data_IF_582295106017
#
_entry.id   IF_582295106017
#
_cell.length_a   1.000
_cell.length_b   1.000
_cell.length_c   1.000
_cell.angle_alpha   90.00
_cell.angle_beta   90.00
_cell.angle_gamma   90.00
#
_symmetry.space_group_name_H-M   'P 1'
#
loop_
_entity.id
_entity.type
_entity.pdbx_description
1 polymer ?
#
# COMPACT_ATOMS: atom_id res chain seq x y z
N UNK A 1 3.26 -72.08 9.32
CA UNK A 1 2.85 -73.20 8.45
C UNK A 1 1.85 -73.16 7.12
N UNK A 2 1.63 -72.33 6.38
CA UNK A 2 1.02 -72.06 5.03
C UNK A 2 0.36 -71.05 4.94
N UNK A 3 0.67 -70.14 4.05
CA UNK A 3 0.35 -69.73 2.97
C UNK A 3 -1.32 -69.79 2.15
N UNK A 4 -1.41 -68.43 1.86
CA UNK A 4 -2.05 -67.66 0.93
C UNK A 4 -3.73 -67.40 0.50
N UNK A 5 -4.74 -67.35 0.11
CA UNK A 5 -5.04 -66.44 -0.20
C UNK A 5 -5.91 -65.26 -0.72
N UNK A 6 -5.88 -64.35 -1.55
CA UNK A 6 -6.32 -63.04 -2.07
C UNK A 6 -8.43 -63.26 -1.75
N UNK A 7 -8.52 -62.17 -1.53
CA UNK A 7 -9.87 -61.47 -2.19
C UNK A 7 -9.89 -59.97 -2.40
N UNK A 8 -9.95 -59.49 -3.23
CA UNK A 8 -10.29 -57.81 -4.11
C UNK A 8 -11.97 -57.70 -3.39
N UNK A 9 -11.82 -56.25 -2.88
CA UNK A 9 -13.59 -56.41 -3.21
C UNK A 9 -13.71 -54.72 -3.67
N UNK A 10 -14.44 -54.57 -5.04
CA UNK A 10 -14.35 -53.04 -5.73
C UNK A 10 -16.03 -52.60 -4.78
N UNK A 11 -15.65 -51.45 -5.17
CA UNK A 11 -16.79 -50.28 -4.46
C UNK A 11 -16.85 -49.40 -5.64
N UNK A 12 -17.89 -49.53 -5.93
CA UNK A 12 -18.43 -48.76 -7.96
C UNK A 12 -17.91 -46.99 -7.39
N UNK A 13 -17.76 -46.62 -8.60
CA UNK A 13 -17.59 -45.21 -9.21
C UNK A 13 -18.77 -45.04 -9.76
N UNK A 14 -19.70 -44.12 -8.85
CA UNK A 14 -20.67 -43.67 -9.34
C UNK A 14 -20.62 -42.21 -10.37
N UNK A 15 -20.63 -42.43 -11.63
CA UNK A 15 -19.81 -40.88 -12.13
C UNK A 15 -21.69 -40.28 -11.87
N UNK A 16 -21.39 -38.65 -11.51
CA UNK A 16 -22.08 -37.70 -11.62
C UNK A 16 -22.23 -36.94 -12.94
N UNK A 17 -23.07 -37.61 -13.49
CA UNK A 17 -22.41 -36.41 -15.39
C UNK A 17 -23.42 -35.15 -14.92
N UNK A 18 -22.70 -34.05 -14.77
CA UNK A 18 -23.14 -32.56 -14.66
C UNK A 18 -23.21 -32.24 -15.84
N UNK A 19 -24.61 -31.87 -16.96
CA UNK A 19 -24.54 -31.35 -18.23
C UNK A 19 -23.99 -29.75 -18.07
N UNK A 20 -23.27 -29.46 -18.88
CA UNK A 20 -23.03 -28.12 -18.99
C UNK A 20 -23.65 -27.75 -20.52
N UNK A 21 -25.26 -26.61 -20.17
CA UNK A 21 -25.40 -26.59 -21.39
C UNK A 21 -26.00 -24.99 -20.70
N UNK A 22 -25.28 -24.14 -20.91
CA UNK A 22 -26.01 -22.60 -21.11
C UNK A 22 -24.94 -21.60 -21.78
N UNK A 23 -24.98 -22.10 -23.45
CA UNK A 23 -23.73 -21.17 -23.86
C UNK A 23 -25.39 -19.84 -24.05
N UNK A 24 -24.36 -18.56 -23.36
CA UNK A 24 -25.23 -17.52 -23.80
C UNK A 24 -24.37 -16.79 -25.17
N UNK A 25 -24.95 -17.27 -26.18
CA UNK A 25 -24.36 -15.89 -27.30
C UNK A 25 -25.07 -14.67 -27.22
N UNK A 26 -24.04 -14.25 -27.22
CA UNK A 26 -24.20 -12.56 -27.47
C UNK A 26 -24.54 -12.44 -28.97
N UNK A 27 -25.74 -12.93 -29.44
CA UNK A 27 -26.02 -12.54 -30.59
C UNK A 27 -25.91 -10.98 -31.21
N UNK A 28 -25.10 -10.83 -32.02
CA UNK A 28 -24.14 -9.54 -33.06
C UNK A 28 -25.55 -9.42 -34.25
N UNK A 29 -26.25 -8.35 -33.72
CA UNK A 29 -27.23 -7.64 -34.74
C UNK A 29 -26.34 -7.17 -35.96
N UNK A 30 -25.99 -7.17 -37.29
CA UNK A 30 -26.03 -6.84 -38.17
C UNK A 30 -26.62 -5.01 -38.59
N UNK A 31 -26.33 -3.98 -38.07
CA UNK A 31 -26.80 -2.95 -38.30
C UNK A 31 -25.82 -2.38 -39.97
N UNK A 32 -26.55 -2.43 -40.94
CA UNK A 32 -26.64 -2.32 -42.30
C UNK A 32 -26.75 -0.62 -42.28
N UNK A 33 -25.92 -0.23 -42.75
CA UNK A 33 -26.15 1.09 -42.63
C UNK A 33 -26.12 1.73 -44.57
N UNK A 34 -27.29 1.81 -44.75
CA UNK A 34 -27.85 2.07 -46.42
C UNK A 34 -26.96 3.96 -46.64
N UNK A 35 -26.00 3.97 -47.76
CA UNK A 35 -26.03 5.65 -48.19
C UNK A 35 -27.34 6.55 -48.47
N UNK A 36 -27.65 7.43 -47.71
CA UNK A 36 -28.32 7.96 -47.67
C UNK A 36 -28.06 9.10 -48.77
N UNK A 37 -27.97 9.22 -50.17
CA UNK A 37 -27.80 10.43 -50.58
C UNK A 37 -28.61 11.39 -50.54
N UNK A 38 -28.46 12.89 -50.77
CA UNK A 38 -29.14 13.76 -50.31
C UNK A 38 -29.43 14.88 -51.48
N UNK A 39 -29.51 15.31 -52.25
CA UNK A 39 -29.05 16.14 -53.76
C UNK A 39 -28.86 17.58 -53.63
N UNK A 40 -27.91 18.33 -53.63
CA UNK A 40 -27.44 19.56 -53.47
C UNK A 40 -27.72 20.12 -54.96
N UNK A 41 -28.65 21.22 -54.99
CA UNK A 41 -28.94 21.59 -56.00
C UNK A 41 -28.25 22.81 -56.01
N UNK A 42 -27.51 23.42 -57.20
CA UNK A 42 -26.45 24.66 -56.75
C UNK A 42 -27.63 26.09 -57.21
N UNK A 43 -27.28 27.37 -56.83
CA UNK A 43 -27.81 28.21 -56.53
C UNK A 43 -26.99 28.72 -56.95
N UNK A 44 -26.30 29.78 -58.12
CA UNK A 44 -25.58 30.65 -58.17
C UNK A 44 -25.72 31.94 -57.74
N UNK A 45 -25.00 32.60 -56.63
CA UNK A 45 -25.33 33.90 -56.64
C UNK A 45 -23.80 34.80 -57.18
N UNK A 46 -24.03 35.53 -57.86
CA UNK A 46 -22.76 36.72 -58.55
C UNK A 46 -22.14 37.41 -57.32
N UNK A 47 -20.92 36.87 -57.10
CA UNK A 47 -20.14 38.30 -56.10
C UNK A 47 -19.68 39.43 -56.30
N UNK A 48 -20.05 40.52 -55.68
CA UNK A 48 -19.42 41.80 -55.50
C UNK A 48 -17.80 41.70 -54.41
N UNK A 49 -16.90 42.71 -54.79
CA UNK A 49 -15.96 42.49 -53.94
C UNK A 49 -15.93 42.73 -52.63
N UNK A 50 -15.28 42.53 -51.83
CA UNK A 50 -15.22 43.04 -50.43
C UNK A 50 -14.14 44.23 -50.17
N UNK A 51 -14.16 44.90 -49.50
CA UNK A 51 -12.92 46.12 -49.07
C UNK A 51 -12.06 45.44 -48.00
N UNK A 52 -11.07 45.84 -48.57
CA UNK A 52 -9.72 45.73 -47.37
C UNK A 52 -9.83 45.97 -45.91
N UNK A 53 -9.89 45.39 -44.77
CA UNK A 53 -9.69 45.66 -43.84
C UNK A 53 -8.86 46.64 -43.44
N UNK A 54 -9.04 47.63 -42.17
CA UNK A 54 -7.87 48.88 -41.79
C UNK A 54 -6.89 47.88 -40.67
N UNK A 55 -6.33 48.62 -40.40
CA UNK A 55 -5.23 48.02 -39.37
C UNK A 55 -5.43 47.35 -37.66
N UNK A 56 -6.11 46.74 -37.07
CA UNK A 56 -6.72 46.93 -35.23
C UNK A 56 -5.64 47.25 -34.81
N UNK A 57 -5.89 47.71 -33.96
CA UNK A 57 -4.84 48.66 -32.21
C UNK A 57 -4.21 47.59 -31.95
N UNK A 58 -3.11 47.18 -31.70
CA UNK A 58 -1.95 47.18 -30.57
C UNK A 58 -2.66 46.84 -29.38
N UNK A 59 -3.17 45.23 -29.05
CA UNK A 59 -3.30 45.08 -27.34
C UNK A 59 -2.09 45.16 -26.93
N UNK A 60 -1.85 46.01 -25.84
CA UNK A 60 -0.67 45.32 -24.60
C UNK A 60 -0.80 44.03 -24.22
N UNK A 61 0.06 43.32 -24.15
CA UNK A 61 0.26 42.14 -23.12
C UNK A 61 -0.55 42.06 -22.03
N UNK A 62 -1.45 41.60 -21.78
CA UNK A 62 -2.45 41.33 -20.65
C UNK A 62 -1.18 40.87 -19.56
N UNK A 63 -1.08 41.56 -18.56
CA UNK A 63 -0.42 40.73 -17.23
C UNK A 63 -0.53 39.36 -16.87
N UNK A 64 0.22 38.74 -16.76
CA UNK A 64 0.53 37.43 -16.10
C UNK A 64 -0.80 37.37 -15.03
N UNK A 65 -1.69 36.37 -14.65
CA UNK A 65 -1.79 36.34 -13.34
C UNK A 65 -1.08 35.89 -12.89
N UNK A 66 -1.25 36.61 -11.62
CA UNK A 66 -0.24 36.12 -10.54
C UNK A 66 0.28 34.74 -10.28
N UNK A 67 1.72 34.71 -10.26
CA UNK A 67 1.44 32.82 -9.45
C UNK A 67 1.22 33.03 -8.02
N UNK A 68 0.24 32.21 -8.41
CA UNK A 68 -0.18 31.81 -6.87
C UNK A 68 0.69 31.04 -6.05
N UNK A 69 0.89 32.26 -4.80
CA UNK A 69 1.93 31.86 -3.95
C UNK A 69 1.90 30.26 -3.52
N UNK A 70 3.55 29.17 -3.28
CA UNK A 70 3.57 28.33 -3.47
C UNK A 70 2.62 28.05 -2.18
N UNK A 71 1.97 27.14 -2.02
CA UNK A 71 0.84 25.96 -1.21
C UNK A 71 2.15 25.85 0.22
N UNK A 72 1.37 26.25 1.12
CA UNK A 72 2.84 25.76 2.24
C UNK A 72 3.39 24.53 2.58
N UNK A 73 4.68 24.19 3.10
CA UNK A 73 4.71 22.91 2.92
C UNK A 73 3.51 22.31 3.88
N UNK A 74 3.71 20.74 3.52
CA UNK A 74 3.12 19.91 4.63
C UNK A 74 4.00 19.56 5.97
N UNK A 75 3.35 19.70 6.72
CA UNK A 75 4.16 19.78 8.26
C UNK A 75 3.44 18.93 9.37
N UNK A 76 4.67 18.10 10.22
CA UNK A 76 3.85 16.81 10.98
C UNK A 76 3.26 17.57 12.44
N UNK A 77 1.96 17.58 12.41
CA UNK A 77 1.64 18.22 13.47
C UNK A 77 1.42 17.14 15.16
N UNK A 78 1.49 16.11 14.97
CA UNK A 78 1.56 14.94 15.95
C UNK A 78 2.52 14.03 15.79
N UNK A 79 2.96 12.97 16.75
CA UNK A 79 4.20 11.81 16.55
C UNK A 79 3.60 11.13 17.54
N UNK A 80 3.07 10.27 17.35
CA UNK A 80 3.08 8.75 18.28
C UNK A 80 3.95 7.83 17.94
N UNK A 81 4.65 6.99 19.16
CA UNK A 81 5.13 6.12 19.02
C UNK A 81 4.35 4.82 19.73
N UNK A 82 4.35 3.85 18.86
CA UNK A 82 3.83 2.78 19.26
C UNK A 82 4.58 1.47 19.85
N UNK A 83 6.04 1.62 19.36
CA UNK A 83 6.90 0.43 19.63
C UNK A 83 8.13 1.13 18.98
N UNK A 84 9.46 0.85 19.15
CA UNK A 84 10.18 1.75 18.79
C UNK A 84 10.53 1.08 17.40
N UNK A 85 9.74 0.13 16.98
CA UNK A 85 9.85 0.14 15.48
C UNK A 85 8.78 0.63 14.72
N UNK A 86 7.65 0.84 15.08
CA UNK A 86 6.52 1.81 14.86
C UNK A 86 5.98 2.74 15.10
N UNK A 87 6.03 3.91 14.19
CA UNK A 87 5.52 5.41 14.59
C UNK A 87 4.53 5.63 14.31
N UNK A 88 3.39 6.35 14.47
CA UNK A 88 2.77 6.89 13.65
C UNK A 88 2.55 8.77 13.64
N UNK A 89 2.99 9.50 12.57
CA UNK A 89 2.64 10.98 12.14
C UNK A 89 1.45 10.96 11.70
N UNK A 90 1.21 12.46 12.54
CA UNK A 90 -0.25 12.96 12.13
C UNK A 90 0.63 14.39 11.00
N UNK A 91 0.22 14.16 9.44
CA UNK A 91 1.14 15.31 8.55
C UNK A 91 -0.19 15.87 7.95
N UNK A 92 -0.14 17.17 8.50
CA UNK A 92 -1.36 18.64 7.52
C UNK A 92 -0.96 18.51 6.40
N UNK A 93 -1.83 17.97 5.42
CA UNK A 93 -2.23 18.24 4.16
C UNK A 93 -2.38 19.80 3.42
N UNK A 94 -1.70 20.68 3.08
CA UNK A 94 -2.15 21.61 2.71
C UNK A 94 -3.49 21.05 1.54
N UNK A 95 -2.63 20.26 0.52
CA UNK A 95 -3.90 19.92 -0.18
C UNK A 95 -5.44 19.10 0.14
N UNK A 96 -5.78 18.26 1.17
CA UNK A 96 -6.61 18.49 1.52
C UNK A 96 -7.27 18.92 2.69
N UNK A 97 -6.16 20.19 2.70
CA UNK A 97 -6.76 20.65 4.47
C UNK A 97 -7.52 19.73 5.38
N UNK A 98 -6.82 18.81 5.60
CA UNK A 98 -6.57 18.03 6.88
C UNK A 98 -5.39 17.07 7.19
N UNK A 99 -5.30 16.57 8.39
CA UNK A 99 -4.04 15.80 9.20
C UNK A 99 -4.73 14.14 8.74
N UNK A 100 -3.68 14.01 7.79
CA UNK A 100 -3.16 12.33 7.72
C UNK A 100 -2.79 11.27 8.47
N UNK A 101 -3.16 10.67 9.07
CA UNK A 101 -2.66 9.47 10.04
C UNK A 101 -1.45 9.21 9.23
N UNK A 102 0.08 8.66 8.98
CA UNK A 102 0.71 7.90 8.33
C UNK A 102 1.63 6.78 9.49
N UNK A 103 1.62 6.09 9.93
CA UNK A 103 2.57 4.78 10.02
C UNK A 103 3.32 4.61 9.04
N UNK A 104 5.02 4.47 10.05
CA UNK A 104 6.03 3.92 9.63
C UNK A 104 6.87 2.45 10.43
N UNK A 105 6.88 1.76 9.67
CA UNK A 105 8.08 1.09 9.98
C UNK A 105 8.97 1.40 10.30
N UNK A 106 9.91 1.52 10.92
CA UNK A 106 11.68 2.14 10.94
C UNK A 106 12.56 1.03 10.37
N UNK A 107 13.21 1.65 9.62
CA UNK A 107 14.19 0.66 8.76
C UNK A 107 14.94 -0.26 9.87
N UNK A 108 15.34 -1.36 10.23
CA UNK A 108 16.42 -2.44 11.17
C UNK A 108 17.30 -1.38 12.06
N UNK A 109 18.20 -0.25 11.10
CA UNK A 109 19.44 0.13 12.09
C UNK A 109 18.85 1.39 11.94
N UNK A 110 18.07 2.03 12.09
CA UNK A 110 17.42 3.28 12.71
C UNK A 110 18.23 3.71 13.60
N UNK A 111 18.38 2.93 14.95
CA UNK A 111 18.73 3.96 16.36
C UNK A 111 20.60 3.34 15.95
N UNK A 112 20.84 2.22 16.14
CA UNK A 112 22.15 1.93 15.73
C UNK A 112 23.21 2.43 14.86
N UNK A 113 22.41 3.12 13.66
CA UNK A 113 23.16 4.09 12.44
C UNK A 113 22.17 5.71 12.81
N UNK A 114 22.81 6.03 13.47
CA UNK A 114 21.37 7.68 13.26
C UNK A 114 22.01 8.48 12.57
N UNK A 115 23.16 8.56 11.88
CA UNK A 115 23.23 9.50 10.63
C UNK A 115 22.96 8.44 9.26
N UNK A 116 22.41 7.34 9.21
CA UNK A 116 22.04 7.12 8.08
C UNK A 116 20.40 6.72 7.58
N UNK A 117 20.79 7.51 6.23
CA UNK A 117 19.32 7.13 5.32
C UNK A 117 18.99 5.94 4.77
N UNK A 118 17.91 5.75 5.02
CA UNK A 118 16.77 4.27 4.12
C UNK A 118 15.84 4.45 3.32
N UNK A 119 15.98 3.79 2.34
CA UNK A 119 15.14 3.72 0.85
C UNK A 119 13.19 3.59 2.26
N UNK A 120 12.65 4.05 0.66
CA UNK A 120 11.50 3.56 1.32
C UNK A 120 10.42 2.82 0.72
N UNK A 121 9.27 2.10 1.17
CA UNK A 121 7.95 1.33 0.83
C UNK A 121 7.38 1.59 1.27
N UNK A 122 6.57 2.37 -0.23
CA UNK A 122 4.77 2.90 0.03
C UNK A 122 4.03 1.49 -0.02
N UNK A 123 3.25 1.00 1.42
CA UNK A 123 2.46 -0.17 0.96
C UNK A 123 0.47 0.62 1.03
N UNK A 124 0.06 0.54 0.00
CA UNK A 124 -1.00 1.03 -0.15
C UNK A 124 -2.40 -0.08 0.54
N UNK A 125 -3.44 0.36 1.20
CA UNK A 125 -4.52 -0.27 2.12
C UNK A 125 -5.58 -0.71 0.43
N UNK A 126 -6.40 -1.49 0.60
CA UNK A 126 -7.41 -1.77 -0.20
C UNK A 126 -8.62 -0.74 0.22
N UNK A 127 -10.30 -1.04 -0.82
CA UNK A 127 -10.79 0.10 -1.26
C UNK A 127 -12.09 0.28 0.59
N UNK A 128 -11.46 -0.85 2.02
CA UNK A 128 -12.11 -0.36 2.98
C UNK A 128 -11.27 -0.21 3.84
N UNK A 129 -10.30 0.93 3.41
CA UNK A 129 -9.27 1.66 4.40
C UNK A 129 -10.03 2.14 5.66
N UNK A 130 -9.61 1.51 6.80
CA UNK A 130 -10.24 2.09 8.13
C UNK A 130 -8.98 3.72 8.19
N UNK A 131 -10.03 4.43 9.23
CA UNK A 131 -9.23 5.77 10.06
C UNK A 131 -8.32 5.46 10.78
N UNK A 132 -8.16 4.36 11.45
CA UNK A 132 -7.71 4.15 12.54
C UNK A 132 -6.06 3.20 12.57
N UNK A 133 -5.96 2.80 11.77
CA UNK A 133 -4.64 1.89 11.20
C UNK A 133 -5.21 1.56 9.97
N UNK A 134 -3.88 1.70 9.42
CA UNK A 134 -3.65 0.45 8.61
C UNK A 134 -3.95 -1.05 7.91
N UNK A 135 -4.80 -1.55 6.61
CA UNK A 135 -5.03 -2.62 7.25
C UNK A 135 -4.19 -3.37 7.07
N UNK A 136 -3.05 -3.28 6.26
CA UNK A 136 -1.81 -4.22 6.48
C UNK A 136 -0.92 -4.46 7.90
N UNK A 137 -1.24 -3.90 9.25
CA UNK A 137 -1.21 -3.75 10.69
C UNK A 137 -2.10 -4.83 11.06
N UNK A 138 -3.33 -4.20 10.84
CA UNK A 138 -4.79 -5.13 11.25
C UNK A 138 -4.22 -6.88 11.02
N UNK A 139 -4.29 -6.64 9.85
CA UNK A 139 -4.36 -8.21 9.41
C UNK A 139 -3.65 -8.96 9.01
N UNK A 140 -2.14 -8.76 8.67
CA UNK A 140 -0.94 -9.31 8.99
C UNK A 140 0.21 -9.30 9.39
N UNK A 141 1.10 -9.62 9.38
CA UNK A 141 2.55 -10.03 10.09
C UNK A 141 3.69 -9.01 9.17
N UNK A 142 3.09 -7.81 8.84
CA UNK A 142 4.08 -7.10 8.38
C UNK A 142 5.19 -6.20 9.11
N UNK A 143 4.46 -6.16 10.31
CA UNK A 143 5.74 -5.54 11.44
C UNK A 143 6.69 -6.62 11.42
N UNK A 144 6.29 -7.71 11.74
CA UNK A 144 7.44 -8.51 12.24
C UNK A 144 8.21 -9.38 10.92
N UNK A 145 7.31 -9.00 10.05
CA UNK A 145 8.75 -9.54 8.61
C UNK A 145 9.24 -8.18 8.39
N UNK A 146 9.11 -7.31 8.56
CA UNK A 146 9.95 -5.79 8.21
C UNK A 146 10.79 -5.69 8.73
N UNK A 147 10.98 -6.02 10.40
CA UNK A 147 11.44 -5.68 11.43
C UNK A 147 13.18 -5.71 10.79
N UNK A 148 13.60 -6.99 10.29
CA UNK A 148 14.65 -7.05 10.06
C UNK A 148 15.28 -6.44 8.52
N UNK A 149 14.15 -5.87 8.51
CA UNK A 149 14.89 -4.94 6.69
C UNK A 149 15.28 -3.91 7.14
N UNK A 150 16.45 -3.14 6.31
CA UNK A 150 16.97 -1.33 6.37
C UNK A 150 15.60 -0.88 5.32
N UNK A 151 14.75 -0.94 5.58
CA UNK A 151 13.62 0.19 5.00
C UNK A 151 12.16 0.88 5.49
N UNK A 152 12.62 2.43 5.07
CA UNK A 152 11.17 2.84 6.32
C UNK A 152 9.97 1.99 5.15
N UNK A 153 8.78 1.73 6.23
CA UNK A 153 7.71 1.17 5.39
C UNK A 153 6.70 2.26 5.89
N UNK A 154 6.22 2.78 4.78
CA UNK A 154 5.37 3.87 5.25
C UNK A 154 3.82 3.67 4.58
N UNK A 155 3.14 3.72 5.29
CA UNK A 155 1.49 3.24 5.52
C UNK A 155 0.75 4.05 5.40
N UNK A 156 0.08 5.05 4.80
CA UNK A 156 -0.70 6.01 4.98
C UNK A 156 -1.95 5.25 5.33
N UNK A 157 -3.03 5.76 6.31
CA UNK A 157 -3.84 5.61 7.40
C UNK A 157 -5.13 6.32 6.58
N UNK A 158 -6.26 5.26 6.71
CA UNK A 158 -7.70 6.05 5.96
C UNK A 158 -7.41 6.45 4.44
N UNK A 159 -8.36 6.91 4.08
CA UNK A 159 -8.87 7.01 2.19
C UNK A 159 -9.65 6.30 2.10
N UNK A 160 -10.36 5.76 2.36
CA UNK A 160 -11.60 4.50 1.98
C UNK A 160 -12.23 5.08 0.47
N UNK A 161 -12.23 4.41 -0.47
CA UNK A 161 -12.73 4.54 -2.03
C UNK A 161 -11.76 5.23 -2.19
N UNK A 162 -10.77 6.04 -2.26
CA UNK A 162 -9.96 7.28 -2.78
C UNK A 162 -9.04 7.10 -4.02
N UNK A 163 -9.12 5.71 -4.13
CA UNK A 163 -7.99 5.04 -5.04
C UNK A 163 -6.74 5.44 -4.95
N UNK A 164 -5.98 6.98 -4.16
CA UNK A 164 -5.07 7.48 -3.51
C UNK A 164 -4.75 8.43 -4.79
N UNK A 165 -5.99 8.99 -5.53
CA UNK A 165 -5.95 10.30 -6.55
C UNK A 165 -6.21 11.13 -5.94
N UNK A 166 -5.83 12.27 -7.22
CA UNK A 166 -6.92 13.81 -6.75
C UNK A 166 -8.55 13.75 -7.30
N UNK A 167 -9.06 13.97 -6.73
CA UNK A 167 -10.82 13.66 -6.98
C UNK A 167 -11.28 15.32 -7.56
N UNK A 168 -12.05 15.19 -8.96
CA UNK A 168 -12.24 16.30 -9.14
C UNK A 168 -13.37 17.26 -8.26
N UNK A 169 -14.79 16.68 -7.60
CA UNK A 169 -14.57 17.17 -7.10
C UNK A 169 -14.90 16.08 -5.48
N UNK A 170 -15.42 16.60 -4.17
CA UNK A 170 -15.87 16.42 -2.84
C UNK A 170 -16.64 15.43 -2.96
N UNK A 171 -16.83 14.66 -2.03
CA UNK A 171 -17.94 13.44 -1.90
C UNK A 171 -17.93 13.08 -0.49
N UNK A 172 -19.06 12.38 0.16
CA UNK A 172 -18.99 12.15 1.11
C UNK A 172 -18.55 13.08 2.38
N UNK A 173 -18.36 14.17 2.46
CA UNK A 173 -17.44 14.91 3.66
C UNK A 173 -16.25 14.38 3.24
N UNK A 174 -15.43 14.23 2.11
CA UNK A 174 -13.94 14.13 2.30
C UNK A 174 -13.81 15.21 0.86
N UNK A 175 -12.38 15.11 0.86
CA UNK A 175 -11.58 16.27 -0.13
C UNK A 175 -10.27 15.37 -0.67
N UNK A 176 -10.26 14.50 -1.44
CA UNK A 176 -9.55 13.51 -1.88
C UNK A 176 -8.16 14.24 -2.95
N UNK A 177 -7.06 14.24 -2.40
CA UNK A 177 -6.24 15.17 -2.83
C UNK A 177 -4.92 14.23 -2.94
N UNK A 178 -5.06 12.65 -2.64
CA UNK A 178 -4.54 11.53 -2.17
C UNK A 178 -2.97 11.58 -3.16
N UNK A 179 -2.77 11.71 -4.36
CA UNK A 179 -1.96 11.92 -5.65
C UNK A 179 -1.13 12.53 -4.82
N UNK A 180 -1.29 13.79 -4.74
CA UNK A 180 -0.53 14.98 -4.23
C UNK A 180 0.06 14.75 -2.99
N UNK A 181 -0.93 14.32 -2.03
CA UNK A 181 -0.22 14.24 -0.76
C UNK A 181 1.19 13.42 -0.73
N UNK A 182 0.68 12.42 -1.70
CA UNK A 182 1.93 10.80 -2.01
C UNK A 182 2.75 11.49 -2.59
N UNK A 183 2.84 12.03 -3.73
CA UNK A 183 4.18 12.59 -4.32
C UNK A 183 4.48 13.50 -4.28
N UNK A 184 3.77 14.85 -3.34
CA UNK A 184 4.36 16.38 -3.46
C UNK A 184 4.92 16.78 -2.40
N UNK A 185 3.83 16.19 -1.52
CA UNK A 185 3.45 16.44 0.14
C UNK A 185 4.28 15.91 1.23
N UNK A 186 4.09 14.87 1.37
CA UNK A 186 4.79 12.97 2.02
C UNK A 186 6.19 13.04 2.13
N UNK A 187 6.92 12.58 0.73
CA UNK A 187 8.03 12.65 0.57
C UNK A 187 8.90 13.61 1.36
N UNK A 188 8.58 14.76 1.32
CA UNK A 188 9.57 16.29 1.37
C UNK A 188 9.41 15.91 3.28
N UNK A 189 8.49 15.60 4.07
CA UNK A 189 8.92 15.30 5.18
C UNK A 189 9.33 14.54 5.25
N UNK A 190 9.56 12.84 4.79
CA UNK A 190 9.97 11.74 5.10
C UNK A 190 11.52 11.74 5.01
N UNK A 191 11.82 12.66 3.50
CA UNK A 191 13.46 12.84 3.58
C UNK A 191 13.78 13.51 4.00
N UNK A 192 13.43 14.89 5.02
CA UNK A 192 13.80 15.85 5.50
C UNK A 192 14.36 15.28 6.94
N UNK A 193 13.00 14.83 7.47
CA UNK A 193 12.73 14.53 8.83
C UNK A 193 12.44 13.45 9.32
N UNK A 194 12.64 12.20 8.19
CA UNK A 194 12.23 11.04 9.15
C UNK A 194 13.48 9.77 8.53
N UNK A 195 14.41 10.93 7.93
CA UNK A 195 15.49 9.97 7.68
C UNK A 195 15.55 8.65 6.51
N UNK A 196 14.81 9.65 5.07
CA UNK A 196 14.33 9.07 3.88
C UNK A 196 15.22 9.23 3.22
N UNK A 197 15.07 8.25 2.39
CA UNK A 197 16.28 8.92 0.58
C UNK A 197 15.10 8.80 -0.32
N UNK A 198 15.65 9.18 -1.76
CA UNK A 198 14.83 9.34 -2.89
C UNK A 198 14.28 8.00 -3.53
N UNK A 199 15.30 7.14 -3.43
CA UNK A 199 14.87 5.62 -3.64
C UNK A 199 13.80 5.45 -2.98
N UNK A 200 12.41 5.28 -3.77
CA UNK A 200 11.08 4.75 -3.48
C UNK A 200 10.70 3.42 -4.13
N UNK A 201 9.71 2.57 -3.46
CA UNK A 201 8.69 1.69 -3.77
C UNK A 201 7.67 1.54 -3.45
N UNK A 202 6.85 1.59 -4.19
CA UNK A 202 5.32 1.07 -3.87
C UNK A 202 4.46 0.09 -4.27
N UNK A 203 3.78 -0.22 -3.45
CA UNK A 203 2.87 -1.88 -3.61
C UNK A 203 1.81 -1.35 -2.71
N UNK A 204 0.47 -2.26 -3.29
CA UNK A 204 -0.46 -2.37 -2.45
C UNK A 204 -1.72 -2.93 -3.19
N UNK A 205 -2.68 -3.41 -2.50
CA UNK A 205 -3.63 -4.42 -2.36
C UNK A 205 -4.95 -3.67 -3.19
N UNK A 206 -5.50 -4.71 -4.11
CA UNK A 206 -7.07 -3.95 -4.49
C UNK A 206 -7.13 -2.75 -5.06
N UNK A 207 -7.25 -1.72 -4.64
CA UNK A 207 -7.66 -0.32 -4.87
C UNK A 207 -6.19 0.68 -5.15
N UNK A 208 -5.56 -0.21 -3.64
CA UNK A 208 -4.20 0.18 -3.70
C UNK A 208 -3.08 -0.34 -4.54
N UNK A 209 -3.68 -1.40 -5.28
CA UNK A 209 -2.98 -1.86 -6.33
C UNK A 209 -2.82 -1.89 -7.29
N UNK A 210 -4.47 -1.21 -7.97
CA UNK A 210 -4.59 0.16 -9.18
C UNK A 210 -3.69 1.15 -8.56
N UNK A 211 -3.66 1.51 -7.54
CA UNK A 211 -3.04 2.78 -7.12
C UNK A 211 -1.50 2.70 -7.11
N UNK A 212 -1.05 1.31 -6.93
CA UNK A 212 0.48 1.35 -7.09
C UNK A 212 1.30 1.58 -8.20
N UNK A 213 0.55 1.17 -9.64
CA UNK A 213 0.69 1.21 -10.56
C UNK A 213 0.07 2.67 -11.66
N UNK A 214 -0.76 2.90 -11.04
CA UNK A 214 -1.36 4.17 -11.53
C UNK A 214 -0.62 5.04 -11.12
N UNK A 215 0.10 5.41 -9.99
CA UNK A 215 0.75 6.42 -9.77
C UNK A 215 2.66 6.28 -10.10
N UNK A 216 2.69 5.17 -10.12
CA UNK A 216 3.90 4.64 -11.10
C UNK A 216 4.40 5.16 -12.41
N UNK A 217 2.97 4.74 -13.06
CA UNK A 217 3.26 5.20 -14.55
C UNK A 217 2.90 6.57 -14.63
N UNK A 218 1.64 7.58 -13.72
CA UNK A 218 1.88 8.71 -14.04
C UNK A 218 3.06 9.80 -13.59
N UNK A 219 3.99 9.14 -12.51
CA UNK A 219 5.06 9.81 -12.23
C UNK A 219 6.45 8.84 -12.40
N UNK A 220 6.63 8.50 -13.84
CA UNK A 220 8.34 7.63 -14.21
C UNK A 220 9.06 8.28 -13.55
N UNK A 221 10.20 7.18 -13.28
CA UNK A 221 11.22 7.12 -12.19
C UNK A 221 11.28 7.93 -11.03
N UNK A 222 9.96 7.97 -10.26
CA UNK A 222 9.62 8.35 -8.99
C UNK A 222 10.00 7.21 -7.81
N UNK A 223 9.35 6.04 -8.90
CA UNK A 223 9.34 4.60 -7.93
C UNK A 223 10.43 3.59 -8.50
N UNK A 224 11.26 2.91 -8.12
CA UNK A 224 12.05 2.04 -8.81
C UNK A 224 11.48 0.62 -8.64
N UNK A 225 10.25 0.69 -8.08
CA UNK A 225 9.41 -0.89 -7.74
C UNK A 225 7.53 -0.20 -7.63
N UNK A 226 6.93 -1.12 -8.16
CA UNK A 226 5.74 -0.56 -8.35
C UNK A 226 5.24 -2.57 -8.31
N UNK A 227 4.24 -2.96 -7.18
CA UNK A 227 4.00 -3.90 -6.82
C UNK A 227 1.95 -3.95 -6.78
N UNK A 228 1.17 -4.41 -7.44
CA UNK A 228 -0.20 -4.89 -7.46
C UNK A 228 -0.80 -6.07 -7.10
N UNK A 229 -1.16 -6.33 -5.86
CA UNK A 229 -1.82 -7.36 -5.72
C UNK A 229 -3.42 -7.58 -5.51
N UNK A 230 -3.80 -8.59 -6.31
CA UNK A 230 -5.53 -8.68 -6.90
C UNK A 230 -5.57 -6.90 -7.25
N UNK A 231 -4.97 -6.07 -7.84
CA UNK A 231 -5.58 -4.52 -8.40
C UNK A 231 -6.01 -4.69 -9.90
N UNK A 232 -7.10 -4.04 -9.49
CA UNK A 232 -7.53 -3.41 -11.22
C UNK A 232 -7.07 -3.13 -12.26
N UNK A 233 -6.05 -3.68 -12.94
CA UNK A 233 -5.04 -3.21 -14.17
C UNK A 233 -5.84 -2.58 -15.26
N UNK A 234 -6.82 -2.03 -15.21
CA UNK A 234 -7.67 -1.62 -16.90
C UNK A 234 -9.08 -0.74 -16.46
N UNK A 235 -9.00 0.44 -16.65
CA UNK A 235 -10.11 1.38 -15.37
C UNK A 235 -10.99 1.75 -16.90
N UNK A 236 -10.78 1.68 -17.64
CA UNK A 236 -11.47 1.96 -19.20
C UNK A 236 -12.04 1.67 -20.42
N UNK A 237 -11.90 0.71 -19.78
CA UNK A 237 -12.65 -1.00 -20.78
C UNK A 237 -14.41 -0.67 -20.85
N UNK A 238 -14.52 -1.06 -21.29
CA UNK A 238 -15.79 -1.16 -21.82
C UNK A 238 -16.63 -2.58 -19.67
N UNK A 239 -17.33 -1.77 -19.43
CA UNK A 239 -18.04 -2.31 -18.39
C UNK A 239 -16.91 -1.66 -17.06
N UNK A 240 -15.77 -1.20 -17.42
CA UNK A 240 -15.19 -1.16 -16.18
C UNK A 240 -15.51 0.13 -15.16
N UNK A 241 -15.82 1.08 -15.59
CA UNK A 241 -16.19 2.55 -15.36
C UNK A 241 -17.90 2.23 -14.33
N UNK A 242 -18.69 1.52 -14.82
CA UNK A 242 -20.08 0.85 -14.28
C UNK A 242 -19.45 -0.23 -12.66
N UNK A 243 -18.01 -1.00 -13.28
CA UNK A 243 -17.67 -1.93 -11.89
C UNK A 243 -16.93 -1.08 -10.87
N UNK A 244 -16.39 -0.08 -11.33
CA UNK A 244 -15.32 1.27 -10.26
C UNK A 244 -16.97 1.91 -9.23
N UNK A 245 -17.88 1.84 -10.38
CA UNK A 245 -18.56 2.85 -9.58
C UNK A 245 -19.68 2.04 -8.77
N UNK A 246 -19.64 0.82 -9.26
CA UNK A 246 -20.52 -0.45 -8.02
C UNK A 246 -19.54 -0.53 -6.94
N UNK A 247 -17.92 -0.48 -7.26
CA UNK A 247 -17.03 -0.51 -5.68
C UNK A 247 -17.11 0.53 -4.93
N UNK A 248 -16.81 1.60 -5.75
CA UNK A 248 -17.12 2.85 -4.57
C UNK A 248 -18.54 2.81 -3.95
N UNK A 249 -19.88 2.65 -4.73
CA UNK A 249 -20.99 2.51 -3.61
C UNK A 249 -20.38 1.31 -2.80
N UNK A 250 -20.67 0.08 -2.93
CA UNK A 250 -19.95 -0.48 -1.54
C UNK A 250 -19.21 -0.70 -0.23
N UNK A 251 -17.84 0.31 -1.15
CA UNK A 251 -16.63 0.93 -0.38
C UNK A 251 -17.31 2.75 0.52
N UNK A 252 -18.32 2.11 0.84
CA UNK A 252 -18.87 3.43 1.46
C UNK A 252 -19.60 4.58 0.89
N UNK A 253 -20.03 3.90 -0.14
CA UNK A 253 -21.09 4.89 -1.28
C UNK A 253 -21.01 6.21 -2.28
N UNK A 254 -19.39 6.07 -2.67
CA UNK A 254 -18.98 7.27 -2.92
C UNK A 254 -19.43 6.90 -4.46
N UNK A 255 -19.01 8.05 -4.92
CA UNK A 255 -19.50 8.00 -6.58
C UNK A 255 -18.45 8.62 -7.49
N UNK A 256 -18.11 7.21 -8.91
CA UNK A 256 -16.96 7.06 -9.63
C UNK A 256 -16.95 8.82 -10.11
N UNK A 257 -18.59 9.44 -10.57
CA UNK A 257 -18.43 10.63 -11.21
C UNK A 257 -17.59 12.09 -10.86
N UNK A 258 -17.51 12.04 -9.04
CA UNK A 258 -17.39 12.90 -8.44
C UNK A 258 -15.44 12.55 -8.26
N UNK A 259 -14.96 11.52 -8.59
CA UNK A 259 -13.55 10.96 -8.81
C UNK A 259 -12.90 11.62 -10.21
N UNK A 260 -13.55 11.16 -11.30
CA UNK A 260 -12.94 11.28 -12.48
C UNK A 260 -13.95 11.53 -13.60
N UNK A 261 -14.99 12.35 -12.94
CA UNK A 261 -16.20 12.74 -14.00
C UNK A 261 -16.90 11.33 -14.68
N UNK A 262 -17.98 11.74 -16.04
CA UNK A 262 -18.23 10.85 -16.58
C UNK A 262 -17.17 9.77 -17.27
N UNK A 263 -18.09 8.56 -17.54
CA UNK A 263 -17.00 7.77 -18.04
C UNK A 263 -16.32 8.40 -19.48
N UNK A 264 -16.72 8.93 -19.85
CA UNK A 264 -16.18 9.61 -21.29
C UNK A 264 -15.42 10.96 -21.09
N UNK A 265 -14.94 11.36 -19.65
CA UNK A 265 -13.79 12.08 -19.28
C UNK A 265 -12.88 11.47 -19.50
N UNK A 266 -11.73 12.37 -19.84
CA UNK A 266 -10.01 12.44 -20.54
C UNK A 266 -9.57 11.64 -18.98
N UNK A 267 -9.94 11.89 -17.70
CA UNK A 267 -9.29 11.89 -16.71
C UNK A 267 -9.26 10.15 -16.29
N UNK A 268 -10.07 9.59 -16.94
CA UNK A 268 -10.47 7.77 -16.74
C UNK A 268 -9.09 7.27 -17.13
N UNK A 269 -8.39 8.00 -18.50
CA UNK A 269 -7.46 7.57 -19.16
C UNK A 269 -6.33 8.21 -18.43
N UNK A 270 -6.38 8.93 -18.14
CA UNK A 270 -5.22 9.81 -17.45
C UNK A 270 -4.63 8.59 -16.35
N UNK A 271 -5.82 8.00 -15.40
CA UNK A 271 -5.38 7.05 -14.34
C UNK A 271 -5.54 6.10 -14.41
N UNK A 272 -5.75 5.28 -15.65
CA UNK A 272 -5.80 4.14 -16.80
C UNK A 272 -3.94 3.20 -16.52
N UNK A 273 -4.03 2.52 -15.41
CA UNK A 273 -2.23 1.40 -15.91
C UNK A 273 -2.37 0.90 -17.03
N UNK A 274 -3.57 0.52 -17.73
CA UNK A 274 -3.08 -0.06 -18.84
C UNK A 274 -3.10 0.78 -20.01
N UNK A 275 -3.34 1.92 -20.27
CA UNK A 275 -3.35 2.69 -21.22
C UNK A 275 -2.25 3.65 -20.75
N UNK A 276 -2.02 3.87 -19.76
CA UNK A 276 -0.39 4.20 -18.83
C UNK A 276 0.71 3.48 -19.27
N UNK A 277 0.62 2.28 -19.57
CA UNK A 277 1.59 0.99 -19.31
C UNK A 277 3.31 1.09 -19.99
N UNK A 278 3.01 2.14 -21.03
CA UNK A 278 4.21 2.93 -21.80
C UNK A 278 5.03 3.38 -20.84
N UNK A 279 4.47 3.97 -19.92
CA UNK A 279 5.47 5.19 -18.71
C UNK A 279 5.68 4.04 -17.60
N UNK A 280 5.83 2.98 -17.57
CA UNK A 280 6.46 1.77 -16.48
C UNK A 280 7.77 1.31 -16.70
N UNK A 281 8.24 2.03 -18.30
CA UNK A 281 9.73 1.60 -18.56
C UNK A 281 10.87 1.83 -17.88
N UNK A 282 11.24 1.07 -17.59
CA UNK A 282 12.70 1.26 -16.07
C UNK A 282 12.15 1.08 -14.99
N UNK A 283 10.83 0.84 -14.56
CA UNK A 283 10.19 0.06 -12.96
C UNK A 283 10.31 -1.23 -13.16
N UNK A 284 10.68 -1.40 -11.89
CA UNK A 284 10.22 -2.78 -11.69
C UNK A 284 9.46 -3.42 -11.53
N UNK A 285 8.76 -4.19 -11.71
CA UNK A 285 7.06 -4.37 -11.82
C UNK A 285 6.51 -5.59 -11.08
N UNK A 286 5.80 -6.22 -10.12
CA UNK A 286 4.95 -7.08 -9.61
C UNK A 286 3.64 -6.91 -9.82
N UNK A 287 3.04 -8.20 -10.13
CA UNK A 287 1.50 -8.09 -10.71
C UNK A 287 1.15 -9.64 -10.17
N UNK A 288 0.70 -9.44 -9.40
CA UNK A 288 -0.30 -10.79 -8.79
C UNK A 288 -1.92 -10.81 -9.04
N UNK A 289 -2.44 -12.00 -8.98
CA UNK A 289 -4.41 -12.23 -8.86
C UNK A 289 -3.97 -13.72 -8.37
N UNK A 290 -4.77 -13.65 -7.48
CA UNK A 290 -5.23 -15.09 -7.42
C UNK A 290 -6.95 -15.39 -9.08
N UNK A 291 -7.70 -16.17 -8.58
CA UNK A 291 -8.85 -16.51 -9.71
C UNK A 291 -10.17 -16.78 -9.00
N UNK A 292 -10.46 -16.04 -7.87
CA UNK A 292 -11.82 -16.12 -7.11
C UNK A 292 -12.74 -17.60 -6.48
N UNK A 293 -11.42 -18.49 -6.63
CA UNK A 293 -11.58 -19.97 -6.18
C UNK A 293 -10.85 -20.21 -4.49
N UNK A 294 -12.07 -20.61 -3.80
CA UNK A 294 -11.23 -21.06 -2.35
C UNK A 294 -10.26 -21.66 -2.54
N UNK A 295 -8.81 -21.41 -1.70
CA UNK A 295 -7.94 -21.92 -1.66
C UNK A 295 -7.44 -22.31 -0.64
N UNK A 296 -6.61 -23.08 0.33
CA UNK A 296 -6.39 -23.24 1.61
C UNK A 296 -6.33 -22.30 2.36
N UNK A 297 -6.40 -20.95 2.37
CA UNK A 297 -6.54 -20.31 3.26
C UNK A 297 -8.16 -19.51 3.49
N UNK A 298 -9.09 -20.24 3.11
CA UNK A 298 -10.07 -19.79 2.89
C UNK A 298 -11.04 -20.54 3.63
N UNK A 299 -12.01 -20.15 4.21
CA UNK A 299 -13.21 -21.01 4.91
C UNK A 299 -14.04 -21.19 3.86
N UNK A 300 -14.69 -22.32 3.53
CA UNK A 300 -15.63 -23.03 2.67
C UNK A 300 -16.96 -22.36 2.66
N UNK A 301 -18.02 -22.08 1.97
CA UNK A 301 -19.44 -22.20 1.90
C UNK A 301 -20.02 -23.04 1.81
N UNK A 302 -21.67 -23.57 1.99
CA UNK A 302 -22.20 -24.50 1.92
C UNK A 302 -22.41 -24.72 0.56
N UNK A 303 -21.87 -24.10 -0.50
CA UNK A 303 -21.65 -24.50 -1.66
C UNK A 303 -19.42 -25.18 -2.08
N UNK A 304 -19.95 -26.12 -2.49
CA UNK A 304 -18.16 -26.12 -3.00
C UNK A 304 -17.75 -25.38 -3.98
N UNK A 305 -16.84 -24.47 -3.53
CA UNK A 305 -15.92 -23.94 -4.62
C UNK A 305 -16.32 -22.34 -4.12
N UNK A 306 -17.48 -21.74 -3.47
CA UNK A 306 -17.47 -20.64 -3.59
C UNK A 306 -16.78 -20.51 -1.92
N UNK A 307 -16.89 -18.81 -1.92
CA UNK A 307 -16.60 -18.17 -0.44
C UNK A 307 -17.54 -18.13 -0.53
N UNK A 308 -17.85 -17.29 0.84
CA UNK A 308 -19.28 -16.63 2.03
C UNK A 308 -19.29 -15.65 1.31
N UNK A 309 -18.18 -14.55 0.70
CA UNK A 309 -18.10 -13.37 0.28
C UNK A 309 -18.33 -13.45 -1.40
N UNK A 310 -19.47 -13.62 -1.94
CA UNK A 310 -19.52 -13.31 -3.02
C UNK A 310 -19.28 -12.16 -4.17
N UNK A 311 -19.04 -10.87 -3.32
CA UNK A 311 -18.44 -9.89 -3.96
C UNK A 311 -17.45 -9.60 -4.15
N UNK A 312 -16.93 -10.32 -2.67
CA UNK A 312 -15.00 -10.53 -3.26
C UNK A 312 -14.57 -11.77 -4.68
N UNK A 313 -15.76 -12.38 -4.80
CA UNK A 313 -14.93 -13.10 -5.61
C UNK A 313 -15.27 -12.69 -7.10
N UNK A 314 -16.24 -11.74 -7.14
CA UNK A 314 -16.66 -10.98 -8.16
C UNK A 314 -15.53 -10.23 -8.49
N UNK A 315 -15.19 -9.60 -7.92
CA UNK A 315 -13.64 -8.58 -7.66
C UNK A 315 -12.82 -8.80 -8.20
N UNK A 316 -12.49 -10.55 -7.82
CA UNK A 316 -10.95 -11.01 -7.80
C UNK A 316 -10.87 -11.64 -9.27
N UNK A 317 -11.99 -11.93 -9.65
CA UNK A 317 -12.35 -12.42 -11.46
C UNK A 317 -12.13 -11.04 -11.90
N UNK A 318 -12.69 -10.03 -12.01
CA UNK A 318 -11.84 -9.09 -12.38
C UNK A 318 -10.98 -8.64 -12.48
N UNK A 319 -9.94 -8.33 -11.46
CA UNK A 319 -8.75 -8.29 -11.41
C UNK A 319 -7.74 -9.23 -11.65
N UNK A 320 -8.48 -10.11 -11.66
CA UNK A 320 -7.53 -11.77 -12.83
C UNK A 320 -7.83 -11.04 -14.29
N UNK A 321 -8.88 -10.36 -15.03
CA UNK A 321 -8.99 -10.42 -16.14
C UNK A 321 -8.04 -9.35 -16.49
N UNK A 322 -8.07 -8.22 -15.98
CA UNK A 322 -7.51 -7.19 -15.96
C UNK A 322 -5.84 -6.87 -15.99
N UNK A 323 -5.69 -8.33 -14.94
CA UNK A 323 -3.96 -8.62 -15.13
C UNK A 323 -3.73 -9.06 -15.98
N UNK A 324 -4.02 -10.04 -16.46
CA UNK A 324 -3.46 -10.93 -17.65
C UNK A 324 -3.63 -9.62 -18.71
N UNK A 325 -4.57 -8.95 -19.16
CA UNK A 325 -4.64 -7.66 -20.14
C UNK A 325 -3.55 -6.90 -19.78
N UNK A 326 -2.45 -6.43 -18.70
CA UNK A 326 -2.45 -5.74 -18.76
C UNK A 326 -0.22 -6.30 -18.83
N UNK A 327 0.06 -7.69 -18.57
CA UNK A 327 0.29 -7.97 -18.62
C UNK A 327 0.80 -8.50 -20.03
N UNK A 328 -0.01 -8.81 -20.71
CA UNK A 328 -0.11 -8.94 -22.09
C UNK A 328 0.14 -7.33 -22.76
N UNK A 329 -0.20 -6.66 -22.09
CA UNK A 329 0.36 -5.02 -23.06
C UNK A 329 1.73 -5.02 -22.65
N UNK A 330 1.91 -4.96 -21.25
CA UNK A 330 3.84 -4.65 -20.90
C UNK A 330 4.84 -5.19 -22.11
N UNK A 331 4.32 -6.99 -22.38
CA UNK A 331 5.08 -7.86 -23.32
C UNK A 331 5.11 -7.28 -25.11
N UNK A 332 3.48 -6.74 -25.11
CA UNK A 332 3.36 -6.38 -25.92
C UNK A 332 4.54 -4.94 -26.44
N UNK A 333 4.32 -4.30 -25.12
CA UNK A 333 5.63 -2.93 -24.96
C UNK A 333 7.23 -3.19 -24.95
N UNK A 334 6.85 -4.28 -25.19
CA UNK A 334 8.63 -4.97 -24.60
C UNK A 334 9.07 -4.56 -23.04
N UNK A 335 8.26 -4.45 -21.91
CA UNK A 335 8.29 -3.72 -20.68
C UNK A 335 8.43 -5.16 -20.04
N UNK A 336 9.64 -5.50 -18.78
CA UNK A 336 9.69 -6.49 -18.19
C UNK A 336 8.82 -6.49 -16.87
N UNK A 337 8.16 -7.04 -16.97
CA UNK A 337 7.10 -7.45 -15.16
C UNK A 337 7.00 -8.88 -14.77
N UNK A 338 7.06 -9.26 -13.80
CA UNK A 338 6.86 -10.65 -13.08
C UNK A 338 5.12 -10.90 -12.53
N UNK A 339 4.77 -11.48 -13.72
CA UNK A 339 3.27 -11.89 -13.28
C UNK A 339 3.11 -13.01 -12.97
N UNK A 340 2.66 -12.77 -11.21
CA UNK A 340 2.14 -14.52 -10.48
C UNK A 340 0.39 -14.33 -10.62
N UNK A 341 0.02 -15.85 -10.87
CA UNK A 341 -0.97 -16.28 -11.35
C UNK A 341 -1.29 -17.12 -10.23
N UNK A 342 -1.87 -16.87 -9.35
CA UNK A 342 -2.10 -18.20 -8.43
C UNK A 342 -3.22 -19.46 -9.00
N UNK A 343 -3.05 -20.56 -8.75
CA UNK A 343 -4.31 -21.58 -9.17
C UNK A 343 -5.21 -21.55 -8.15
N UNK A 344 -5.30 -21.04 -7.01
CA UNK A 344 -6.56 -20.63 -6.19
C UNK A 344 -6.22 -19.52 -5.19
N UNK A 345 -6.81 -19.00 -4.75
CA UNK A 345 -7.13 -18.01 -3.61
C UNK A 345 -8.40 -16.78 -4.24
N UNK A 346 -8.63 -16.06 -2.83
CA UNK A 346 -9.87 -15.15 -2.75
C UNK A 346 -9.17 -13.40 -2.48
N UNK A 347 -9.78 -12.89 -2.71
CA UNK A 347 -9.41 -11.63 -2.25
C UNK A 347 -9.44 -10.98 -0.89
N UNK A 348 -8.79 -11.47 0.00
CA UNK A 348 -8.34 -11.67 1.37
C UNK A 348 -7.03 -11.46 2.14
N UNK A 349 -6.58 -10.90 2.90
CA UNK A 349 -5.69 -10.56 3.84
C UNK A 349 -4.24 -11.77 3.70
N UNK A 350 -4.63 -13.10 3.88
CA UNK A 350 -3.36 -13.84 4.02
C UNK A 350 -3.17 -14.20 2.99
N UNK A 351 -3.84 -13.99 1.88
CA UNK A 351 -3.73 -14.25 0.37
C UNK A 351 -2.18 -13.25 -0.09
N UNK A 352 -2.57 -11.69 0.32
CA UNK A 352 -1.94 -10.49 0.25
C UNK A 352 -0.72 -10.52 1.14
N UNK A 353 -0.91 -11.12 1.88
CA UNK A 353 0.39 -11.27 2.73
C UNK A 353 1.67 -11.88 2.27
N UNK A 354 1.15 -13.29 2.00
CA UNK A 354 1.60 -13.93 0.99
C UNK A 354 2.03 -13.08 -0.13
N UNK A 355 1.42 -12.54 -1.05
CA UNK A 355 2.43 -12.29 -2.07
C UNK A 355 3.64 -10.79 -1.82
N UNK A 356 2.86 -9.99 -0.48
CA UNK A 356 4.08 -9.53 -0.12
C UNK A 356 5.26 -9.51 0.23
N UNK A 357 5.52 -10.93 1.07
CA UNK A 357 6.37 -11.74 1.14
C UNK A 357 7.46 -12.19 -0.17
N UNK A 358 6.29 -12.94 -1.43
CA UNK A 358 6.97 -12.97 -2.25
C UNK A 358 7.55 -12.07 -3.64
N UNK A 359 6.85 -10.78 -3.44
CA UNK A 359 7.50 -9.81 -4.16
C UNK A 359 9.20 -9.75 -3.42
N UNK A 360 8.98 -9.11 -2.19
CA UNK A 360 9.95 -8.95 -1.12
C UNK A 360 11.76 -9.54 -2.17
N UNK A 361 11.97 -10.29 -2.50
CA UNK A 361 13.59 -9.91 -2.97
C UNK A 361 13.76 -9.19 -4.41
N UNK A 362 12.02 -8.84 -5.01
CA UNK A 362 12.13 -8.08 -5.59
C UNK A 362 12.27 -6.29 -5.31
N UNK A 363 11.57 -6.60 -4.66
CA UNK A 363 11.14 -4.61 -4.10
C UNK A 363 12.78 -4.49 -2.99
N UNK A 364 13.50 -6.02 -2.73
CA UNK A 364 14.89 -5.27 -2.26
C UNK A 364 16.21 -5.25 -3.66
N UNK A 365 15.90 -5.91 -4.71
CA UNK A 365 16.63 -5.63 -5.62
C UNK A 365 16.42 -4.11 -6.19
N UNK A 366 15.04 -3.53 -6.28
CA UNK A 366 14.54 -2.36 -6.73
C UNK A 366 15.36 -1.29 -5.66
N UNK A 367 15.29 -1.42 -4.33
CA UNK A 367 15.39 -0.49 -3.36
C UNK A 367 17.12 -0.59 -3.13
N UNK A 368 18.36 -1.47 -3.90
CA UNK A 368 19.60 -1.54 -3.19
C UNK A 368 20.12 -2.37 -2.50
N UNK A 369 18.85 -3.11 -2.03
CA UNK A 369 18.86 -4.21 -0.58
C UNK A 369 18.71 -5.20 -0.44
N UNK A 370 19.36 -5.97 -2.05
CA UNK A 370 19.74 -7.57 -1.81
C UNK A 370 20.56 -7.93 -1.04
N UNK A 371 21.27 -7.10 -0.80
CA UNK A 371 22.84 -7.12 0.29
C UNK A 371 22.35 -7.34 1.85
N UNK A 372 21.30 -6.71 2.03
CA UNK A 372 21.20 -6.21 3.49
C UNK A 372 20.65 -7.03 4.23
N UNK A 373 21.63 -8.14 4.98
CA UNK A 373 21.16 -8.77 6.31
C UNK A 373 21.45 -8.66 7.34
N UNK A 374 20.76 -9.11 8.46
CA UNK A 374 20.72 -8.79 9.86
C UNK A 374 22.36 -9.19 10.15
N UNK A 375 23.33 -8.14 10.31
CA UNK A 375 24.81 -8.68 10.66
C UNK A 375 24.52 -8.63 12.79
N UNK A 376 24.06 -9.52 13.47
CA UNK A 376 24.12 -9.19 14.86
C UNK A 376 25.01 -10.46 15.39
N UNK A 377 25.44 -9.84 16.58
CA UNK A 377 26.00 -10.86 17.83
C UNK A 377 25.50 -10.15 19.12
N UNK A 378 25.26 -11.09 19.87
CA UNK A 378 24.68 -10.65 21.44
C UNK A 378 25.75 -10.59 21.95
N UNK A 379 25.48 -9.13 22.91
CA UNK A 379 26.98 -8.90 23.50
C UNK A 379 27.09 -9.93 24.95
N UNK A 380 28.02 -10.17 25.34
CA UNK A 380 28.31 -11.17 26.03
C UNK A 380 27.85 -10.20 27.61
N UNK A 381 27.28 -8.89 27.42
CA UNK A 381 26.84 -8.82 28.99
C UNK A 381 25.45 -8.68 28.52
N UNK A 382 24.88 -9.08 27.54
CA UNK A 382 23.13 -8.68 26.89
C UNK A 382 22.92 -10.03 27.14
N UNK A 383 23.61 -11.04 26.87
CA UNK A 383 23.66 -12.73 27.65
C UNK A 383 23.02 -12.92 28.71
N UNK A 384 23.05 -11.54 29.60
CA UNK A 384 22.80 -11.75 31.02
C UNK A 384 21.29 -11.29 31.28
N UNK A 385 20.77 -10.76 30.47
CA UNK A 385 19.03 -9.87 30.55
C UNK A 385 18.26 -10.99 31.00
N UNK A 386 17.72 -10.88 32.10
CA UNK A 386 16.46 -12.17 31.84
C UNK A 386 15.36 -11.90 31.24
N UNK A 387 14.68 -11.16 30.30
CA UNK A 387 14.25 -11.86 29.36
C UNK A 387 14.47 -11.63 27.97
N UNK A 388 15.68 -12.42 27.93
CA UNK A 388 16.34 -12.23 26.83
C UNK A 388 16.06 -13.30 25.83
N UNK A 389 15.39 -14.21 26.10
CA UNK A 389 14.56 -15.31 25.21
C UNK A 389 12.82 -14.77 24.57
N UNK A 390 12.60 -13.60 24.76
CA UNK A 390 11.20 -13.25 24.44
C UNK A 390 11.08 -12.32 23.39
N UNK A 391 12.67 -11.98 23.41
CA UNK A 391 12.93 -10.78 22.47
C UNK A 391 12.80 -11.16 21.13
N UNK A 392 13.27 -12.57 20.65
CA UNK A 392 13.67 -12.96 19.34
C UNK A 392 14.83 -12.91 18.89
N UNK A 393 15.25 -13.03 17.50
CA UNK A 393 16.38 -13.25 17.11
C UNK A 393 17.22 -11.28 17.40
N UNK A 394 18.11 -11.22 17.94
CA UNK A 394 19.44 -10.03 17.62
C UNK A 394 19.20 -9.14 15.97
N UNK A 395 18.96 -7.88 15.74
CA UNK A 395 18.69 -7.22 14.66
C UNK A 395 20.17 -6.83 14.42
N UNK A 396 21.18 -6.21 15.76
CA UNK A 396 21.63 -5.26 15.47
C UNK A 396 23.02 -5.52 16.21
N UNK A 397 24.31 -4.88 15.57
CA UNK A 397 25.40 -4.89 16.85
C UNK A 397 24.67 -4.61 18.13
N UNK A 398 25.39 -4.52 18.66
CA UNK A 398 25.58 -3.07 20.31
C UNK A 398 26.23 -2.08 19.45
N UNK A 399 25.56 -0.92 19.87
CA UNK A 399 25.64 0.39 19.39
C UNK A 399 25.95 1.22 21.07
N UNK A 400 26.26 2.88 20.82
CA UNK A 400 26.37 3.76 21.79
C UNK A 400 24.74 4.47 22.04
N UNK A 401 24.46 4.88 23.10
CA UNK A 401 23.35 5.40 23.49
C UNK A 401 23.68 6.26 24.93
N UNK A 402 23.23 7.40 24.90
CA UNK A 402 23.24 8.25 26.01
C UNK A 402 23.26 7.47 27.55
N UNK A 403 24.77 8.01 28.01
CA UNK A 403 24.93 7.35 29.21
C UNK A 403 25.02 5.74 29.29
N UNK A 404 25.43 4.70 28.01
CA UNK A 404 25.39 3.57 28.14
C UNK A 404 25.22 2.95 26.57
N UNK A 405 25.31 1.61 26.31
CA UNK A 405 25.10 0.83 24.82
C UNK A 405 23.93 0.40 24.89
N UNK A 406 22.72 -0.18 24.20
CA UNK A 406 21.74 -1.01 23.63
C UNK A 406 22.31 -1.77 22.22
N UNK A 407 21.17 -2.98 22.08
CA UNK A 407 20.66 -3.22 21.10
C UNK A 407 19.66 -3.63 20.91
N UNK A 408 19.44 -3.98 19.29
CA UNK A 408 18.23 -4.16 19.29
C UNK A 408 17.68 -5.64 18.68
N UNK A 409 16.21 -6.10 19.01
CA UNK A 409 15.71 -7.38 18.77
C UNK A 409 14.20 -7.46 18.26
N UNK A 410 14.16 -8.33 17.44
CA UNK A 410 12.63 -8.46 17.18
C UNK A 410 11.42 -7.66 18.10
N UNK A 411 11.56 -8.28 19.06
CA UNK A 411 10.40 -7.86 20.24
C UNK A 411 10.82 -6.75 21.07
N UNK A 412 11.59 -5.91 21.08
CA UNK A 412 12.22 -4.54 21.73
C UNK A 412 14.16 -4.52 22.08
N UNK A 413 14.52 -4.00 23.05
CA UNK A 413 15.69 -3.19 22.79
C UNK A 413 16.16 -3.80 24.43
N UNK A 414 17.80 -4.27 24.69
CA UNK A 414 18.54 -4.76 25.54
C UNK A 414 19.11 -3.46 25.63
N UNK A 415 19.04 -2.62 26.56
CA UNK A 415 19.79 -1.28 27.38
C UNK A 415 21.16 -1.76 28.45
N UNK A 416 22.42 -1.38 28.61
CA UNK A 416 23.00 -1.37 29.89
C UNK A 416 21.92 -0.76 30.47
N UNK A 417 22.23 -1.28 32.24
CA UNK A 417 21.76 -0.32 33.14
C UNK A 417 22.35 -0.66 34.52
N UNK A 418 22.32 0.17 35.32
CA UNK A 418 22.95 0.40 36.58
C UNK A 418 23.20 -1.08 37.18
N UNK A 419 22.45 -1.48 37.19
CA UNK A 419 21.62 -3.16 37.92
C UNK A 419 22.22 -3.88 36.85
N UNK A 420 23.05 -4.09 35.70
CA UNK A 420 23.29 -4.79 34.71
C UNK A 420 21.87 -5.02 33.59
N UNK A 421 22.11 -5.28 32.54
CA UNK A 421 21.50 -5.32 31.14
C UNK A 421 20.13 -5.26 31.58
N UNK A 422 18.75 -4.26 31.01
CA UNK A 422 17.48 -3.87 31.02
C UNK A 422 16.96 -4.24 29.75
N UNK A 423 15.81 -4.91 29.60
CA UNK A 423 15.23 -5.11 28.70
C UNK A 423 13.82 -3.96 28.38
N UNK A 424 13.79 -3.20 27.34
CA UNK A 424 12.37 -1.92 27.18
C UNK A 424 11.93 -2.47 26.04
N UNK A 425 10.57 -3.15 26.11
CA UNK A 425 9.89 -3.33 24.51
C UNK A 425 8.27 -3.15 24.24
N UNK A 426 7.84 -3.06 22.98
CA UNK A 426 6.31 -2.53 22.97
C UNK A 426 6.41 -1.17 23.24
N UNK A 427 4.67 -1.13 23.72
CA UNK A 427 4.33 0.09 24.04
C UNK A 427 5.12 0.90 24.70
N UNK A 428 6.02 0.93 26.02
CA UNK A 428 6.86 1.39 26.83
C UNK A 428 7.66 1.83 26.04
N UNK A 429 8.92 0.53 25.18
CA UNK A 429 9.51 1.07 24.24
C UNK A 429 9.53 2.20 23.16
N UNK A 430 7.98 1.97 23.02
CA UNK A 430 7.64 3.60 21.97
C UNK A 430 7.85 4.55 22.53
N UNK A 431 7.42 4.69 23.64
CA UNK A 431 7.50 5.66 24.75
C UNK A 431 8.66 6.46 25.46
N UNK A 432 9.39 5.37 25.69
CA UNK A 432 10.83 5.74 25.84
C UNK A 432 11.32 6.51 24.92
N UNK A 433 11.48 6.04 23.12
CA UNK A 433 12.27 6.96 22.52
C UNK A 433 12.40 8.16 22.72
N UNK A 434 11.25 9.18 22.99
CA UNK A 434 11.29 10.32 22.93
C UNK A 434 11.96 10.96 24.00
N UNK A 435 11.48 9.99 25.11
CA UNK A 435 12.05 10.04 26.77
C UNK A 435 13.33 10.16 27.43
N UNK A 436 14.12 8.75 26.28
CA UNK A 436 15.56 8.43 26.57
C UNK A 436 16.38 9.42 27.46
N UNK A 437 16.53 10.99 27.15
CA UNK A 437 17.19 11.80 27.37
C UNK A 437 16.71 12.07 28.90
N UNK A 438 15.65 12.26 29.04
CA UNK A 438 14.92 12.79 30.18
C UNK A 438 15.05 11.74 31.12
N UNK A 439 14.65 10.56 30.80
CA UNK A 439 14.49 8.94 31.88
C UNK A 439 15.79 8.35 31.98
N UNK A 440 16.83 8.65 31.53
CA UNK A 440 17.85 8.21 31.55
C UNK A 440 18.09 6.59 31.21
N UNK A 441 18.77 5.50 31.76
CA UNK A 441 18.93 4.44 31.65
C UNK A 441 17.59 4.17 32.33
N UNK A 442 17.56 2.23 31.58
CA UNK A 442 16.47 1.67 32.66
C UNK A 442 16.86 0.94 33.45
N UNK A 443 16.31 0.59 34.49
CA UNK A 443 16.74 0.12 35.82
C UNK A 443 16.14 -0.84 36.31
N UNK A 444 14.60 -1.42 35.83
CA UNK A 444 14.03 -2.23 35.62
C UNK A 444 13.94 -3.22 34.04
N UNK A 445 13.70 -4.23 33.95
CA UNK A 445 12.89 -4.72 33.36
C UNK A 445 11.34 -4.39 33.08
N UNK A 446 10.79 -5.19 32.58
CA UNK A 446 9.13 -4.99 32.70
C UNK A 446 8.77 -5.68 33.35
N UNK A 447 8.18 -4.79 34.79
CA UNK A 447 7.17 -5.72 35.93
C UNK A 447 5.61 -5.52 34.97
N UNK A 448 4.99 -5.81 36.71
CA UNK A 448 3.73 -5.94 36.50
C UNK A 448 3.64 -5.49 37.86
N UNK A 449 2.56 -4.74 37.99
CA UNK A 449 2.00 -4.08 39.38
C UNK A 449 0.97 -5.10 39.83
N UNK A 450 0.61 -4.63 41.04
CA UNK A 450 -0.49 -5.31 41.52
C UNK A 450 -1.94 -5.47 41.33
N UNK A 451 -2.47 -3.88 40.47
CA UNK A 451 -3.42 -3.83 39.74
C UNK A 451 -3.28 -4.39 38.04
N UNK A 452 -2.39 -5.14 37.76
CA UNK A 452 -1.79 -5.18 36.41
C UNK A 452 -1.32 -4.20 35.28
N UNK A 453 -0.93 -3.37 36.02
CA UNK A 453 -0.14 -2.41 35.08
C UNK A 453 1.04 -2.78 34.74
N UNK A 454 1.72 -2.40 33.57
CA UNK A 454 2.97 -2.75 33.53
C UNK A 454 3.39 -1.68 33.44
N UNK A 455 4.82 -1.69 33.81
CA UNK A 455 5.43 -0.84 33.72
C UNK A 455 7.50 -1.21 33.95
N UNK A 456 8.17 -0.28 33.25
CA UNK A 456 9.89 0.20 33.70
C UNK A 456 10.14 1.16 34.14
N UNK A 457 11.24 0.98 35.10
CA UNK A 457 11.58 1.95 35.89
C UNK A 457 13.30 2.35 34.73
N UNK A 458 13.21 3.88 35.13
CA UNK A 458 14.45 4.81 34.83
C UNK A 458 14.81 5.22 36.03
N UNK A 459 16.34 5.78 35.55
CA UNK A 459 17.34 6.47 36.88
C UNK A 459 16.04 7.78 37.16
N UNK A 460 15.66 8.28 36.54
CA UNK A 460 14.71 9.29 36.56
C UNK A 460 13.05 9.38 36.48
N UNK A 461 12.89 8.11 36.51
CA UNK A 461 11.54 8.43 36.11
C UNK A 461 10.75 6.72 36.19
N UNK A 462 9.69 6.58 35.35
CA UNK A 462 9.04 5.19 35.03
C UNK A 462 8.05 5.76 33.90
N UNK A 463 7.75 4.15 33.02
CA UNK A 463 7.11 4.27 32.01
C UNK A 463 5.65 3.55 32.34
N UNK A 464 4.99 3.66 32.48
CA UNK A 464 3.73 2.90 33.06
C UNK A 464 3.14 2.41 31.59
N UNK A 465 1.96 1.30 31.60
CA UNK A 465 1.35 0.97 30.19
C UNK A 465 0.04 0.29 31.01
N UNK A 466 -1.16 0.72 30.52
CA UNK A 466 -2.09 -0.16 30.74
C UNK A 466 -2.84 -0.26 28.71
N UNK A 467 -3.87 -1.46 28.74
CA UNK A 467 -4.61 -0.94 27.64
C UNK A 467 -5.53 -0.07 27.33
N UNK A 468 -6.06 0.31 28.44
CA UNK A 468 -7.03 1.56 28.12
C UNK A 468 -6.29 2.70 28.11
N UNK A 469 -5.18 3.24 28.84
CA UNK A 469 -4.15 4.36 28.57
C UNK A 469 -2.89 4.87 28.02
N UNK A 470 -2.75 3.54 27.10
CA UNK A 470 -1.16 3.44 26.70
C UNK A 470 -0.45 3.78 27.48
N UNK A 471 0.81 3.67 27.05
CA UNK A 471 2.23 4.17 27.80
C UNK A 471 2.29 5.34 28.08
N UNK A 472 2.59 5.79 29.35
CA UNK A 472 2.61 7.02 30.06
C UNK A 472 3.86 6.97 30.50
N UNK A 473 4.64 8.47 30.52
CA UNK A 473 6.31 8.56 31.22
C UNK A 473 5.74 9.27 32.12
N UNK A 474 5.88 9.11 33.62
CA UNK A 474 5.91 9.42 35.00
C UNK A 474 7.36 9.92 35.78
#
# INVERSE_FOLDING_TARGET
>A
MKIWKTTTSRRAVAAVAVAASACMAVAAAPVHAEPNTVPTTEVATKTKPKPKPAPSPEQKPGAKPPVAAPAPPATVTKVAWYSSHRVALWVHSPAMNTDIQVQILLARDWFARPDMKFPQLTMLDGLRAQDDQSGWIINTNVEQFMADKNVNVILPVGGESSFYTDWKEPDRGKNYKWETFLIHELPTVLEKDWRSTDVRAIQGLSMGGTAAMMLAARNPGFYRFAGSFSGILQLTSYGMPEAIQFALRDGGGYDAAKMFGPPSDPAWKEHDPYVLADKLRGTSLYISSGNGVVGPHDKPSDIPLLATNYSGVGLEVLSRVTSQQFASRLNKLGINGQAVYRPSGTHTWPYWQFEMVQAWPQVAGALGLSGDKVACTVGDSFKKAPQINGLGGCLTPEYAVPGGRAQDFRNGRIFTGPKGPKVVGGAIGGAYVPAMERLGLPTSDELTGRDGVKFNTFERGKITWTPQTGARVE
#
